data_IF_859641084987
#
_entry.id   IF_859641084987
#
_cell.length_a   1.000
_cell.length_b   1.000
_cell.length_c   1.000
_cell.angle_alpha   90.00
_cell.angle_beta   90.00
_cell.angle_gamma   90.00
#
_symmetry.space_group_name_H-M   'P 1'
#
loop_
_entity.id
_entity.type
_entity.pdbx_description
1 polymer ?
#
# COMPACT_ATOMS: atom_id res chain seq x y z
N UNK A 1 3.42 16.55 -5.13
CA UNK A 1 4.49 16.09 -4.43
C UNK A 1 4.96 14.50 -4.14
N UNK A 2 5.77 14.04 -4.31
CA UNK A 2 5.56 12.69 -4.38
C UNK A 2 6.06 11.86 -2.96
N UNK A 3 5.13 11.57 -2.36
CA UNK A 3 5.35 10.31 -1.05
C UNK A 3 6.92 9.43 -0.92
N UNK A 4 7.26 10.14 0.30
CA UNK A 4 8.10 9.19 0.53
C UNK A 4 8.24 7.65 0.66
N UNK A 5 9.32 6.82 0.09
CA UNK A 5 9.11 5.41 0.23
C UNK A 5 9.18 5.36 1.88
N UNK A 6 8.68 3.84 2.43
CA UNK A 6 7.79 3.79 3.67
C UNK A 6 6.57 4.74 4.16
N UNK A 7 6.15 5.41 3.09
CA UNK A 7 4.74 5.69 3.07
C UNK A 7 4.03 4.78 3.80
N UNK A 8 2.94 4.52 4.84
CA UNK A 8 2.16 4.10 5.16
C UNK A 8 0.83 3.97 4.71
N UNK A 9 0.21 3.10 4.51
CA UNK A 9 -1.80 3.75 3.92
C UNK A 9 -2.34 2.03 4.21
N UNK A 10 -3.84 2.36 5.38
CA UNK A 10 -4.57 1.32 5.43
C UNK A 10 -5.12 0.97 4.75
N UNK A 11 -6.05 -0.48 4.32
CA UNK A 11 -7.03 -1.04 3.47
C UNK A 11 -8.00 0.05 3.60
N UNK A 12 -8.31 0.02 2.02
CA UNK A 12 -9.98 1.07 2.00
C UNK A 12 -9.42 2.68 2.42
N UNK A 13 -8.27 3.06 2.22
CA UNK A 13 -7.61 4.27 2.14
C UNK A 13 -7.21 4.61 0.90
N UNK A 14 -7.25 5.34 0.40
CA UNK A 14 -6.78 6.08 -1.59
C UNK A 14 -5.39 6.01 -1.02
N UNK A 15 -4.86 5.25 -2.18
CA UNK A 15 -3.41 5.12 -2.53
C UNK A 15 -2.40 6.33 -1.77
N UNK A 16 -1.68 6.74 -1.49
CA UNK A 16 -1.37 8.45 -1.47
C UNK A 16 0.14 8.84 -2.53
N UNK A 17 0.66 7.30 -3.33
CA UNK A 17 1.75 7.49 -4.44
C UNK A 17 1.51 5.90 -4.92
N UNK A 18 1.95 6.00 -6.26
CA UNK A 18 2.10 4.51 -7.09
C UNK A 18 3.45 4.35 -6.80
N UNK A 19 3.26 3.01 -6.64
CA UNK A 19 4.47 1.93 -6.42
C UNK A 19 3.85 0.60 -6.14
N UNK A 20 4.77 -0.11 -6.07
CA UNK A 20 4.83 -1.39 -5.27
C UNK A 20 4.71 -1.44 -3.72
N UNK A 21 3.45 -1.70 -2.92
CA UNK A 21 2.75 -1.90 -1.98
C UNK A 21 3.86 -2.70 -1.04
N UNK A 22 4.04 -2.94 -0.01
CA UNK A 22 4.25 -4.34 0.98
C UNK A 22 3.12 -4.33 1.90
N UNK A 23 2.57 -5.24 2.26
CA UNK A 23 1.30 -5.58 4.04
C UNK A 23 2.79 -5.25 5.03
N UNK A 24 2.16 -4.53 6.20
CA UNK A 24 3.05 -4.24 7.39
C UNK A 24 2.49 -5.31 8.30
N UNK A 25 3.25 -6.55 8.33
CA UNK A 25 2.42 -7.85 8.98
C UNK A 25 2.65 -8.90 8.64
N UNK A 26 2.21 -10.12 9.39
CA UNK A 26 2.18 -11.29 8.97
C UNK A 26 1.09 -11.83 8.26
N UNK A 27 0.92 -12.46 7.14
CA UNK A 27 2.09 -12.97 6.00
C UNK A 27 2.55 -11.22 5.26
N UNK A 28 2.98 -11.44 5.25
CA UNK A 28 3.76 -10.02 4.01
C UNK A 28 3.17 -10.55 2.84
N UNK A 29 2.83 -9.48 2.19
CA UNK A 29 2.87 -9.45 0.72
C UNK A 29 2.85 -8.42 0.01
N UNK A 30 3.14 -7.98 -1.26
CA UNK A 30 3.56 -6.93 -2.04
C UNK A 30 2.49 -7.11 -3.29
N UNK A 31 1.94 -6.03 -3.65
CA UNK A 31 1.09 -5.46 -4.42
C UNK A 31 1.47 -4.11 -5.11
N UNK A 32 1.42 -4.05 -6.94
CA UNK A 32 1.46 -2.53 -7.21
C UNK A 32 0.23 -1.52 -7.22
N UNK A 33 0.19 -0.69 -6.90
CA UNK A 33 -0.88 0.07 -6.41
C UNK A 33 -0.83 1.15 -6.96
N UNK A 34 -1.36 1.81 -7.91
CA UNK A 34 -1.46 3.04 -8.59
C UNK A 34 -2.16 4.28 -7.53
N UNK A 35 -1.40 5.75 -7.41
CA UNK A 35 -1.78 6.98 -6.63
C UNK A 35 -3.64 7.06 -7.02
N UNK A 36 -4.08 7.38 -5.68
CA UNK A 36 -5.69 7.54 -6.14
C UNK A 36 -6.75 6.09 -5.96
N UNK A 37 -6.06 4.91 -6.03
CA UNK A 37 -7.20 3.44 -6.00
C UNK A 37 -6.64 3.45 -4.46
N UNK A 38 -7.77 2.89 -4.36
CA UNK A 38 -8.30 2.00 -3.04
C UNK A 38 -7.44 1.61 -3.04
N UNK A 39 -6.89 1.20 -1.29
CA UNK A 39 -5.90 0.31 -1.01
C UNK A 39 -6.87 -1.63 -0.87
N UNK A 40 -6.15 -2.28 -1.50
CA UNK A 40 -6.91 -3.71 -1.06
C UNK A 40 -7.02 -4.41 0.24
N UNK A 41 -8.35 -4.96 0.53
CA UNK A 41 -7.79 -5.52 1.65
C UNK A 41 -7.12 -7.11 0.91
N UNK A 42 -6.40 -7.56 1.79
CA UNK A 42 -5.57 -8.66 1.87
C UNK A 42 -6.07 -9.83 3.27
N UNK A 43 -6.73 -10.86 2.23
CA UNK A 43 -7.22 -12.23 2.69
C UNK A 43 -8.49 -11.55 3.56
N UNK A 44 -9.71 -10.92 2.85
CA UNK A 44 -10.36 -9.89 4.03
C UNK A 44 -10.15 -9.19 4.97
N UNK A 45 -9.20 -8.98 5.64
CA UNK A 45 -8.75 -8.42 6.58
C UNK A 45 -8.18 -6.87 5.68
N UNK A 46 -8.64 -5.93 7.11
CA UNK A 46 -7.52 -4.32 7.10
C UNK A 46 -6.16 -4.70 7.53
N UNK A 47 -5.47 -4.53 5.92
CA UNK A 47 -3.64 -4.52 6.24
C UNK A 47 -3.35 -3.34 5.87
N UNK A 48 -1.96 -3.03 6.93
CA UNK A 48 -1.11 -1.70 6.74
C UNK A 48 -0.46 -1.87 5.08
N UNK A 49 -0.55 -1.22 3.96
CA UNK A 49 -0.13 -1.31 3.67
C UNK A 49 1.38 0.15 3.43
N UNK A 50 2.88 -0.12 3.27
CA UNK A 50 3.84 0.27 3.09
C UNK A 50 4.25 0.48 1.80
N UNK A 51 4.89 1.30 1.20
CA UNK A 51 5.24 1.87 -0.03
C UNK A 51 6.69 1.40 0.05
N UNK A 52 7.14 0.22 -0.76
CA UNK A 52 8.43 -0.18 -0.89
C UNK A 52 9.21 0.47 -2.73
N UNK A 53 8.63 0.59 -3.20
CA UNK A 53 9.06 1.27 -4.64
C UNK A 53 8.15 2.16 -5.29
N UNK A 54 8.82 2.82 -6.26
CA UNK A 54 7.72 3.40 -7.04
C UNK A 54 7.44 2.61 -8.26
N UNK A 55 6.20 3.05 -9.00
CA UNK A 55 6.13 2.51 -9.98
C UNK A 55 6.97 3.02 -11.53
#
# INVERSE_FOLDING_TARGET
MKKPIGTTAKTGEKCPESGVWTVVGTPSTTAPIAVGNTMPPYAGKAVVWKLTRYA
#
